data_IF_993040182613
#
_entry.id   IF_993040182613
#
_cell.length_a   1.000
_cell.length_b   1.000
_cell.length_c   1.000
_cell.angle_alpha   90.00
_cell.angle_beta   90.00
_cell.angle_gamma   90.00
#
_symmetry.space_group_name_H-M   'P 1'
#
loop_
_entity.id
_entity.type
_entity.pdbx_description
1 polymer ?
#
# COMPACT_ATOMS: atom_id res chain seq x y z
N UNK A 1 -4.85 4.95 -13.74
CA UNK A 1 -5.92 4.44 -12.17
C UNK A 1 -5.35 3.47 -11.93
N UNK A 2 -5.17 3.24 -10.37
CA UNK A 2 -4.72 2.30 -9.89
C UNK A 2 -5.68 1.52 -9.08
N UNK A 3 -5.45 0.31 -9.18
CA UNK A 3 -6.07 -0.87 -7.55
C UNK A 3 -4.81 -1.00 -6.44
N UNK A 4 -5.90 -0.46 -5.53
CA UNK A 4 -4.83 -0.88 -3.35
C UNK A 4 -5.40 -1.73 -3.51
N UNK A 5 -4.93 -2.90 -2.59
CA UNK A 5 -4.98 -3.64 -1.38
C UNK A 5 -4.14 -2.83 -0.13
N UNK A 6 -5.00 -3.20 0.65
CA UNK A 6 -3.94 -2.95 1.97
C UNK A 6 -4.51 -4.15 2.94
N UNK A 7 -3.20 -5.25 3.09
CA UNK A 7 -3.38 -6.53 3.75
C UNK A 7 -2.46 -6.34 5.43
N UNK A 8 -3.42 -6.90 6.38
CA UNK A 8 -2.57 -7.01 7.83
C UNK A 8 -1.48 -7.97 7.37
N UNK A 9 -0.33 -8.41 7.81
CA UNK A 9 0.30 -9.68 8.30
C UNK A 9 0.31 -10.29 9.40
N UNK A 10 0.32 -11.44 9.89
CA UNK A 10 -0.04 -11.58 11.33
C UNK A 10 0.89 -12.74 11.09
N UNK A 11 1.74 -14.01 12.15
CA UNK A 11 2.13 -14.89 12.43
C UNK A 11 4.02 -14.39 11.20
N UNK A 12 4.15 -13.61 11.10
CA UNK A 12 5.79 -12.92 10.85
C UNK A 12 5.05 -12.75 9.31
N UNK A 13 4.18 -12.89 8.69
CA UNK A 13 3.92 -12.45 7.11
C UNK A 13 3.45 -13.87 6.86
N UNK A 14 3.36 -15.23 7.48
CA UNK A 14 3.06 -16.10 7.01
C UNK A 14 1.39 -15.94 7.02
N UNK A 15 0.34 -15.23 7.92
CA UNK A 15 -0.83 -14.73 6.99
C UNK A 15 -1.04 -13.77 6.80
N UNK A 16 -2.17 -13.36 5.61
CA UNK A 16 -1.84 -11.92 5.03
C UNK A 16 -3.57 -12.16 4.73
N UNK A 17 -4.33 -11.36 5.81
CA UNK A 17 -5.41 -10.81 5.40
C UNK A 17 -5.71 -9.38 4.97
N UNK A 18 -6.43 -9.19 3.77
CA UNK A 18 -6.84 -8.48 3.15
C UNK A 18 -7.88 -7.53 4.06
N UNK A 19 -7.64 -6.46 4.27
CA UNK A 19 -8.59 -5.70 4.79
C UNK A 19 -9.12 -4.25 4.54
N UNK A 20 -8.17 -4.47 3.24
CA UNK A 20 -8.83 -2.74 1.93
C UNK A 20 -8.47 -3.12 0.76
N UNK A 21 -9.28 -3.09 0.02
CA UNK A 21 -9.49 -2.46 -0.80
C UNK A 21 -9.91 -1.61 -2.08
N UNK A 22 -9.26 -0.71 -2.53
CA UNK A 22 -9.84 0.27 -3.56
C UNK A 22 -9.36 0.80 -4.76
N UNK A 23 -9.65 1.66 -5.29
CA UNK A 23 -9.09 1.82 -6.82
C UNK A 23 -8.96 3.79 -6.39
N UNK A 24 -7.79 4.60 -7.50
CA UNK A 24 -7.30 5.47 -7.10
C UNK A 24 -7.11 6.05 -8.54
N UNK A 25 -7.31 7.65 -8.84
CA UNK A 25 -6.73 7.97 -10.03
C UNK A 25 -5.62 8.33 -10.10
N UNK A 26 -4.74 8.80 -9.46
CA UNK A 26 -3.09 8.52 -8.87
C UNK A 26 -2.69 8.21 -7.66
N UNK A 27 -1.58 8.12 -7.66
CA UNK A 27 -0.58 7.43 -6.85
C UNK A 27 -0.68 8.81 -5.25
N UNK A 28 -1.10 9.67 -5.40
CA UNK A 28 -1.64 10.59 -4.37
C UNK A 28 -2.80 10.53 -3.69
N UNK A 29 -3.77 9.81 -4.78
CA UNK A 29 -4.80 9.47 -4.15
C UNK A 29 -5.01 8.33 -3.66
N UNK A 30 -4.35 7.38 -3.68
CA UNK A 30 -4.12 6.24 -2.93
C UNK A 30 -3.16 6.05 -1.86
N UNK A 31 -2.06 7.18 -1.32
CA UNK A 31 -1.75 7.81 -0.19
C UNK A 31 -2.64 8.15 0.40
N UNK A 32 -3.58 9.12 -0.06
CA UNK A 32 -4.95 9.43 0.59
C UNK A 32 -5.45 8.15 1.32
N UNK A 33 -6.21 7.58 0.27
CA UNK A 33 -6.64 6.17 1.11
C UNK A 33 -5.65 5.38 2.22
N UNK A 34 -4.56 5.12 2.02
CA UNK A 34 -3.96 4.88 2.76
C UNK A 34 -3.48 5.41 4.42
N UNK A 35 -3.92 6.53 4.15
CA UNK A 35 -3.49 7.83 5.12
C UNK A 35 -5.05 7.48 6.22
N UNK A 36 -6.03 7.60 5.06
CA UNK A 36 -7.88 7.14 6.08
C UNK A 36 -7.99 6.21 6.35
N UNK A 37 -6.77 4.71 5.91
CA UNK A 37 -7.05 3.87 6.55
C UNK A 37 -6.04 3.06 8.19
N UNK A 38 -4.98 3.62 7.84
CA UNK A 38 -3.62 4.05 8.33
C UNK A 38 -3.35 5.26 8.90
N UNK A 39 -4.11 6.10 9.74
CA UNK A 39 -3.25 7.21 9.61
C UNK A 39 -1.72 7.18 10.73
N UNK A 40 -1.34 6.61 11.27
CA UNK A 40 -0.47 6.93 11.79
C UNK A 40 0.72 6.12 11.22
N UNK A 41 0.68 5.58 9.95
CA UNK A 41 1.99 4.71 9.29
C UNK A 41 3.00 5.63 8.98
N UNK A 42 4.30 5.53 8.55
CA UNK A 42 4.88 6.25 8.03
C UNK A 42 4.63 6.05 6.64
N UNK A 43 4.41 6.86 5.52
CA UNK A 43 4.32 6.68 4.10
C UNK A 43 5.11 7.56 3.45
N UNK A 44 6.64 7.80 3.78
CA UNK A 44 7.80 8.51 3.32
C UNK A 44 8.27 7.45 2.03
N UNK A 45 8.24 6.03 2.36
CA UNK A 45 8.92 5.18 1.57
C UNK A 45 7.60 5.54 0.08
N UNK A 46 6.50 5.61 -0.45
CA UNK A 46 5.73 5.70 -1.18
C UNK A 46 5.78 6.96 -1.59
N UNK A 47 6.74 8.03 -2.13
CA UNK A 47 7.13 8.55 -3.08
C UNK A 47 6.99 8.36 -4.41
N UNK A 48 6.04 9.28 -4.76
CA UNK A 48 5.08 9.28 -6.20
C UNK A 48 5.89 8.55 -7.21
N UNK A 49 7.02 9.01 -7.43
CA UNK A 49 8.12 8.56 -8.55
C UNK A 49 8.82 7.20 -7.86
N UNK A 50 8.84 7.04 -6.80
CA UNK A 50 9.26 5.13 -6.43
C UNK A 50 8.02 4.85 -6.52
N UNK A 51 6.78 4.94 -6.53
CA UNK A 51 5.58 4.09 -7.30
C UNK A 51 5.35 3.79 -7.96
N UNK A 52 5.66 5.02 -9.01
CA UNK A 52 5.43 5.39 -10.42
C UNK A 52 6.77 4.22 -11.03
N UNK A 53 8.01 4.37 -10.73
CA UNK A 53 9.15 3.54 -10.75
C UNK A 53 8.63 2.25 -11.08
N UNK A 54 8.55 1.59 -9.94
CA UNK A 54 7.84 0.02 -9.26
C UNK A 54 7.19 -0.41 -10.76
N UNK A 55 6.03 0.38 -10.65
CA UNK A 55 4.61 0.12 -11.51
C UNK A 55 5.42 -0.58 -12.81
N UNK A 56 5.96 0.83 -13.34
CA UNK A 56 6.37 0.99 -14.78
C UNK A 56 7.49 -0.64 -14.88
N UNK A 57 8.24 -0.88 -13.81
CA UNK A 57 8.90 -1.93 -14.29
C UNK A 57 8.28 -2.90 -13.66
N UNK A 58 7.82 -3.53 -12.87
CA UNK A 58 6.90 -4.88 -12.58
C UNK A 58 5.79 -4.93 -12.46
N UNK A 59 5.13 -3.93 -12.63
CA UNK A 59 3.88 -4.01 -12.45
C UNK A 59 2.87 -3.90 -11.36
N UNK A 60 3.70 -3.40 -10.26
CA UNK A 60 2.97 -3.09 -8.86
C UNK A 60 4.41 -2.76 -7.82
N UNK A 61 3.62 -1.75 -7.42
CA UNK A 61 4.51 -1.41 -6.27
C UNK A 61 3.96 -1.95 -4.76
N UNK A 62 4.67 -2.97 -3.85
CA UNK A 62 4.78 -3.24 -2.78
C UNK A 62 5.39 -3.01 -1.81
N UNK A 63 4.87 -2.43 -0.77
CA UNK A 63 5.42 -2.07 0.84
C UNK A 63 4.97 -2.59 1.90
N UNK A 64 6.01 -3.14 2.59
CA UNK A 64 5.54 -3.51 4.51
C UNK A 64 5.74 -1.73 4.93
N UNK A 65 4.42 -1.38 6.15
CA UNK A 65 4.47 -0.79 6.76
C UNK A 65 4.23 -1.46 8.51
N UNK A 66 4.68 -0.49 9.30
CA UNK A 66 4.48 -0.54 10.57
C UNK A 66 3.66 0.45 11.33
N UNK A 67 2.35 0.11 12.13
CA UNK A 67 1.95 0.97 12.78
C UNK A 67 2.03 1.10 14.42
N UNK A 68 2.55 1.85 14.90
CA UNK A 68 2.93 2.46 16.20
C UNK A 68 2.02 1.09 17.52
N UNK A 69 1.15 0.78 17.39
CA UNK A 69 0.81 -0.53 17.80
C UNK A 69 1.37 -1.47 17.67
N UNK A 70 2.29 -1.50 17.16
CA UNK A 70 2.59 -3.22 16.40
C UNK A 70 2.18 -3.79 15.06
N UNK A 71 1.11 -3.08 14.59
CA UNK A 71 0.82 -3.70 13.46
C UNK A 71 1.46 -3.76 12.32
N UNK A 72 1.23 -4.57 11.45
CA UNK A 72 2.25 -4.93 10.21
C UNK A 72 0.91 -5.06 9.04
N UNK A 73 1.63 -4.26 8.00
CA UNK A 73 0.72 -4.52 6.82
C UNK A 73 1.92 -4.34 5.46
N UNK A 74 1.13 -5.05 4.67
CA UNK A 74 1.19 -4.71 3.47
C UNK A 74 0.65 -3.77 2.41
N UNK A 75 1.26 -3.49 1.69
CA UNK A 75 0.22 -1.95 0.87
C UNK A 75 0.94 -2.25 -0.36
N UNK A 76 0.26 -3.06 -1.40
CA UNK A 76 -0.04 -3.27 -3.07
C UNK A 76 -0.86 -2.12 -3.64
N UNK A 77 0.25 -1.48 -4.57
CA UNK A 77 -0.56 -0.19 -5.61
C UNK A 77 -0.21 -0.72 -6.85
N UNK A 78 -1.18 -0.96 -7.80
CA UNK A 78 -0.97 -2.00 -8.90
C UNK A 78 -1.90 -0.84 -10.22
N UNK A 79 -1.27 -0.84 -11.22
CA UNK A 79 -1.74 -0.27 -12.70
C UNK A 79 -3.18 -1.33 -12.64
N UNK A 80 -4.34 -0.14 -13.38
CA UNK A 80 -5.64 -1.40 -13.46
C UNK A 80 -4.93 -1.52 -15.05
N UNK A 81 -4.74 -2.52 -15.52
CA UNK A 81 -5.04 -2.73 -17.20
C UNK A 81 -6.32 -3.32 -17.49
#
# INVERSE_FOLDING_TARGET
>A
MFRIAISRLTDDGQHITTEHRGTAMSVDEALLALREHLPAVDTSAFESDAVQRSVNRVNDFRHDVHTPDGGRYRVVIAPMM
#
